data_IF_148981109183
#
_entry.id   IF_148981109183
#
_cell.length_a   1.000
_cell.length_b   1.000
_cell.length_c   1.000
_cell.angle_alpha   90.00
_cell.angle_beta   90.00
_cell.angle_gamma   90.00
#
_symmetry.space_group_name_H-M   'P 1'
#
loop_
_entity.id
_entity.type
_entity.pdbx_description
1 polymer ?
#
# COMPACT_ATOMS: atom_id res chain seq x y z
N UNK A 1 16.13 -17.15 -4.43
CA UNK A 1 15.56 -15.77 -4.52
C UNK A 1 14.05 -15.67 -4.19
N UNK A 2 13.53 -16.55 -4.76
CA UNK A 2 11.84 -16.45 -4.93
C UNK A 2 11.50 -16.45 -3.22
N UNK A 3 11.49 -17.25 -2.74
CA UNK A 3 11.64 -17.60 -1.15
C UNK A 3 11.94 -16.50 -0.41
N UNK A 4 12.97 -15.99 -0.34
CA UNK A 4 13.21 -14.52 0.36
C UNK A 4 12.64 -13.63 0.01
N UNK A 5 12.56 -13.22 -1.25
CA UNK A 5 11.49 -11.86 -1.16
C UNK A 5 9.70 -12.23 -0.66
N UNK A 6 9.68 -13.29 -0.67
CA UNK A 6 8.05 -13.53 -0.24
C UNK A 6 8.34 -13.77 1.60
N UNK A 7 9.20 -13.99 2.19
CA UNK A 7 9.60 -13.53 3.64
C UNK A 7 9.75 -12.27 3.77
N UNK A 8 10.33 -11.24 3.13
CA UNK A 8 10.87 -9.86 3.59
C UNK A 8 9.40 -9.18 3.31
N UNK A 9 8.73 -9.40 2.50
CA UNK A 9 6.95 -8.92 2.04
C UNK A 9 6.27 -9.83 3.39
N UNK A 10 6.34 -10.63 4.02
CA UNK A 10 5.16 -11.28 5.46
C UNK A 10 6.11 -10.63 6.31
N UNK A 11 7.65 -9.90 6.63
CA UNK A 11 8.30 -9.19 7.67
C UNK A 11 7.53 -7.73 7.16
N UNK A 12 8.21 -7.33 6.07
CA UNK A 12 7.08 -5.54 6.02
C UNK A 12 5.31 -5.83 6.37
N UNK A 13 4.59 -7.13 6.17
CA UNK A 13 3.37 -6.90 6.42
C UNK A 13 2.97 -6.74 8.03
N UNK A 14 3.51 -7.69 8.36
CA UNK A 14 3.42 -8.18 9.82
C UNK A 14 4.36 -6.68 10.34
N UNK A 15 4.86 -5.94 9.98
CA UNK A 15 5.66 -4.89 10.54
C UNK A 15 4.63 -3.35 10.65
N UNK A 16 4.04 -3.73 9.24
CA UNK A 16 3.41 -2.53 8.86
C UNK A 16 2.13 -2.44 9.23
N UNK A 17 1.29 -3.74 10.12
CA UNK A 17 0.16 -3.96 10.57
C UNK A 17 0.53 -3.57 12.33
N UNK A 18 1.47 -3.86 12.58
CA UNK A 18 1.67 -3.78 14.14
C UNK A 18 2.00 -2.18 14.33
N UNK A 19 2.92 -1.47 13.19
CA UNK A 19 2.49 0.08 13.42
C UNK A 19 1.49 0.69 13.41
N UNK A 20 0.38 0.48 12.44
CA UNK A 20 -1.02 1.03 12.41
C UNK A 20 -1.30 0.56 13.67
N UNK A 21 -1.95 -0.49 14.55
CA UNK A 21 -2.64 -0.72 15.46
C UNK A 21 -1.98 0.04 16.74
N UNK A 22 -0.23 0.46 16.60
CA UNK A 22 0.50 0.84 17.34
C UNK A 22 0.01 2.26 17.59
N UNK A 23 -0.27 3.18 16.29
CA UNK A 23 -1.09 4.54 16.52
C UNK A 23 -2.82 4.13 16.90
N UNK A 24 -3.54 3.31 17.03
CA UNK A 24 -4.42 3.19 17.40
C UNK A 24 -5.64 3.80 16.23
N UNK A 25 -5.18 3.57 14.95
CA UNK A 25 -5.88 3.75 14.01
C UNK A 25 -6.89 2.96 13.90
N UNK A 26 -7.71 3.27 13.00
CA UNK A 26 -9.20 2.72 12.70
C UNK A 26 -9.38 0.86 12.31
N UNK A 27 -9.57 -0.02 12.47
CA UNK A 27 -9.46 -1.10 11.60
C UNK A 27 -10.31 -0.89 10.13
N UNK A 28 -11.07 0.04 10.12
CA UNK A 28 -12.01 0.31 8.57
C UNK A 28 -11.28 1.26 8.30
N UNK A 29 -10.30 2.03 8.87
CA UNK A 29 -9.98 2.52 7.77
C UNK A 29 -8.83 1.75 6.68
N UNK A 30 -8.15 0.45 7.97
CA UNK A 30 -7.18 -0.52 7.30
C UNK A 30 -8.04 -1.10 6.40
N UNK A 31 -8.93 -1.56 6.22
CA UNK A 31 -9.36 -2.22 5.18
C UNK A 31 -9.53 -1.19 4.26
N UNK A 32 -10.37 -0.26 4.30
CA UNK A 32 -10.85 0.40 3.05
C UNK A 32 -8.65 1.23 2.60
N UNK A 33 -7.58 1.31 3.01
CA UNK A 33 -6.66 1.55 2.16
C UNK A 33 -6.30 0.30 2.06
N UNK A 34 -6.33 -0.97 2.72
CA UNK A 34 -6.14 -2.11 1.78
C UNK A 34 -6.40 -2.46 0.30
N UNK A 35 -7.67 -1.70 0.31
CA UNK A 35 -8.55 -2.02 -1.17
C UNK A 35 -8.24 -1.30 -2.18
N UNK A 36 -7.95 0.33 -1.54
CA UNK A 36 -7.66 1.67 -2.21
C UNK A 36 -6.61 1.05 -3.53
N UNK A 37 -5.47 0.44 -3.39
CA UNK A 37 -4.54 -0.14 -4.95
C UNK A 37 -5.42 -1.02 -6.08
N UNK A 38 -6.80 -1.38 -5.64
CA UNK A 38 -7.27 -2.06 -6.36
C UNK A 38 -8.30 -1.49 -7.24
N UNK A 39 -8.91 -0.25 -6.72
CA UNK A 39 -9.24 0.77 -7.60
C UNK A 39 -8.85 1.30 -8.73
N UNK A 40 -7.29 1.59 -8.75
CA UNK A 40 -6.36 1.79 -9.35
C UNK A 40 -6.29 1.29 -10.73
N UNK A 41 -7.01 -0.53 -11.10
CA UNK A 41 -7.27 -1.04 -12.17
C UNK A 41 -8.44 -0.51 -12.90
N UNK A 42 -9.00 0.23 -12.46
CA UNK A 42 -9.70 1.45 -13.82
C UNK A 42 -9.28 2.03 -14.86
N UNK A 43 -8.07 2.40 -14.47
CA UNK A 43 -6.82 2.77 -15.73
C UNK A 43 -7.08 1.62 -16.78
N UNK A 44 -7.32 0.55 -16.85
CA UNK A 44 -7.54 -0.61 -17.71
C UNK A 44 -8.51 -0.49 -18.46
N UNK A 45 -9.53 0.43 -18.35
CA UNK A 45 -10.91 0.64 -18.99
C UNK A 45 -10.57 1.90 -20.34
N UNK A 46 -9.20 2.40 -20.00
CA UNK A 46 -8.92 3.14 -21.39
C UNK A 46 -8.26 2.55 -22.35
N UNK A 47 -7.00 1.56 -21.78
CA UNK A 47 -6.15 0.82 -22.68
C UNK A 47 -5.07 0.32 -21.76
N UNK A 48 -4.47 -0.87 -22.16
CA UNK A 48 -3.61 -1.79 -21.53
C UNK A 48 -2.61 -1.11 -21.14
N UNK A 49 -1.98 -0.17 -21.57
CA UNK A 49 -0.95 0.64 -21.59
C UNK A 49 -0.86 1.70 -20.27
N UNK A 50 -2.07 2.56 -20.45
CA UNK A 50 -2.36 3.41 -19.32
C UNK A 50 -2.87 2.54 -17.97
N UNK A 51 -3.66 1.61 -18.06
CA UNK A 51 -3.51 0.70 -16.87
C UNK A 51 -2.65 -0.14 -15.78
N UNK A 52 -1.63 -0.28 -16.90
CA UNK A 52 -0.72 -1.03 -16.31
C UNK A 52 0.08 -0.07 -15.47
N UNK A 53 0.28 0.97 -16.69
CA UNK A 53 1.08 2.26 -15.38
C UNK A 53 0.34 2.57 -14.16
N UNK A 54 -0.76 3.07 -14.35
CA UNK A 54 -1.83 3.58 -13.25
C UNK A 54 -1.89 2.96 -12.21
N UNK A 55 -1.81 0.98 -12.31
CA UNK A 55 -2.29 0.40 -11.43
C UNK A 55 -0.64 -0.10 -10.57
N UNK A 56 0.48 -0.06 -11.30
CA UNK A 56 1.93 -0.36 -10.91
C UNK A 56 1.96 1.06 -9.66
N UNK A 57 1.86 1.73 -10.24
CA UNK A 57 1.57 3.18 -9.40
C UNK A 57 1.10 3.10 -8.22
N UNK A 58 -0.43 2.67 -8.26
CA UNK A 58 -1.17 2.41 -6.95
C UNK A 58 -0.89 1.21 -5.71
N UNK A 59 -0.07 0.31 -6.60
CA UNK A 59 0.29 -0.70 -5.62
C UNK A 59 1.80 -0.74 -4.96
N UNK A 60 2.65 0.60 -5.70
CA UNK A 60 3.60 0.44 -4.85
C UNK A 60 3.66 1.40 -3.56
N UNK A 61 4.82 1.24 -2.56
CA UNK A 61 5.19 0.79 -1.34
C UNK A 61 5.60 2.47 -0.97
N UNK A 62 5.89 3.39 -2.18
CA UNK A 62 6.72 4.94 -2.17
C UNK A 62 4.96 5.80 -1.39
N UNK A 63 4.00 5.79 -2.23
CA UNK A 63 3.06 6.39 -1.62
C UNK A 63 2.24 6.24 -0.50
N UNK A 64 2.32 5.25 0.19
CA UNK A 64 1.96 4.82 1.81
C UNK A 64 3.08 5.38 2.79
N UNK A 65 4.21 5.03 2.23
CA UNK A 65 5.56 5.43 3.05
C UNK A 65 5.77 6.95 3.08
N UNK A 66 5.23 7.65 1.75
CA UNK A 66 5.38 9.23 2.04
C UNK A 66 4.38 9.87 3.14
N UNK A 67 3.09 9.15 2.75
CA UNK A 67 2.26 9.55 3.89
C UNK A 67 2.39 9.25 5.29
N UNK A 68 3.08 8.02 5.42
CA UNK A 68 3.14 7.84 6.82
C UNK A 68 4.50 8.69 7.47
N UNK A 69 5.63 9.05 6.81
CA UNK A 69 6.45 10.16 6.61
C UNK A 69 6.01 11.67 7.18
N UNK A 70 4.84 12.02 6.37
CA UNK A 70 4.16 13.12 6.39
C UNK A 70 3.57 13.21 7.75
N UNK A 71 2.46 12.43 8.22
CA UNK A 71 1.97 12.05 9.14
C UNK A 71 2.73 12.26 10.67
N UNK A 72 3.83 11.34 10.60
CA UNK A 72 5.38 11.65 11.71
C UNK A 72 5.49 13.21 11.57
N UNK A 73 5.89 13.90 10.74
CA UNK A 73 6.46 14.97 10.69
C UNK A 73 5.19 16.19 11.22
N UNK A 74 4.11 15.77 10.93
CA UNK A 74 3.21 16.86 11.08
C UNK A 74 2.79 16.91 12.71
N UNK A 75 3.06 15.62 13.36
CA UNK A 75 2.32 15.13 14.87
C UNK A 75 3.68 15.99 15.75
#
# INVERSE_FOLDING_TARGET
MRNLIKVENVFVLILVISLYFMFDFSFWLFLIFLLAPDLTAIGYVFNKRIGSTVYNVGLTYVLPSLVTILYLLLK
#
